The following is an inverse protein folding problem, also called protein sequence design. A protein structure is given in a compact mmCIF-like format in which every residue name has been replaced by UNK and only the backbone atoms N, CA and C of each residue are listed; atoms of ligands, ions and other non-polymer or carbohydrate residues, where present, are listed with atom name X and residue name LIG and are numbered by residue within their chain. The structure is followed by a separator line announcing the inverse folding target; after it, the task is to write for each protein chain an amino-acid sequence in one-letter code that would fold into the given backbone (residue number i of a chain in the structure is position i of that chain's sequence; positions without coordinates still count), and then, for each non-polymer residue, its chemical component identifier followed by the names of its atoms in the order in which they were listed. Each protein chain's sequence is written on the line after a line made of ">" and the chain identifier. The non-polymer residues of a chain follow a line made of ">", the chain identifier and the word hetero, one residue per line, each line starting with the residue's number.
data_IF_963477561873
#
_entry.id   IF_963477561873
#
_cell.length_a   1.000
_cell.length_b   1.000
_cell.length_c   1.000
_cell.angle_alpha   90.00
_cell.angle_beta   90.00
_cell.angle_gamma   90.00
#
_symmetry.space_group_name_H-M   'P 1'
#
loop_
_entity.id
_entity.type
_entity.pdbx_description
1 polymer ?
#
# COMPACT_ATOMS: atom_id res chain seq x y z
N UNK A 1 -10.60 8.16 3.76
CA UNK A 1 -10.77 8.86 3.85
C UNK A 1 -9.74 9.92 4.12
N UNK A 2 -9.53 10.93 3.61
CA UNK A 2 -8.37 10.90 3.00
C UNK A 2 -7.45 11.54 4.43
N UNK A 3 -8.03 11.38 5.55
CA UNK A 3 -6.77 11.57 6.28
C UNK A 3 -5.57 11.03 6.85
N UNK A 4 -5.70 10.35 6.20
CA UNK A 4 -3.96 9.65 6.11
C UNK A 4 -3.19 10.66 5.31
N UNK A 5 -3.66 11.12 4.22
CA UNK A 5 -2.90 11.79 3.64
C UNK A 5 -2.34 12.80 3.68
N UNK A 6 -3.35 13.57 4.81
CA UNK A 6 -2.85 14.66 5.64
C UNK A 6 -2.05 14.53 6.49
N UNK A 7 -1.94 13.53 7.32
CA UNK A 7 -1.03 13.27 8.21
C UNK A 7 0.19 13.05 7.80
N UNK A 8 0.21 12.66 6.82
CA UNK A 8 1.79 12.63 5.38
C UNK A 8 2.48 13.78 5.29
N UNK A 9 1.61 15.11 5.42
CA UNK A 9 1.79 16.18 5.33
C UNK A 9 3.14 16.99 5.91
N UNK A 10 3.51 15.67 7.12
CA UNK A 10 4.45 16.50 8.01
C UNK A 10 5.47 17.21 7.55
N UNK A 11 5.94 17.92 8.04
CA UNK A 11 6.78 18.65 7.33
C UNK A 11 8.56 18.25 7.60
N UNK A 12 8.28 17.12 8.32
CA UNK A 12 9.86 16.34 8.55
C UNK A 12 10.16 15.37 7.04
N UNK A 13 9.00 15.85 6.62
CA UNK A 13 9.30 14.52 5.73
C UNK A 13 9.78 14.93 4.09
N UNK A 14 10.33 14.59 3.17
CA UNK A 14 10.54 15.08 1.84
C UNK A 14 9.31 14.78 1.17
N UNK A 15 8.86 15.44 0.08
CA UNK A 15 7.77 15.47 -0.58
C UNK A 15 8.09 14.59 -1.41
N UNK A 16 8.94 13.67 -2.03
CA UNK A 16 9.21 12.49 -2.44
C UNK A 16 8.68 11.36 -1.98
N UNK A 17 9.16 11.57 -0.53
CA UNK A 17 8.81 10.49 0.60
C UNK A 17 7.24 10.74 1.23
N UNK A 18 6.79 11.42 1.21
CA UNK A 18 5.04 11.69 0.80
C UNK A 18 4.48 10.69 0.26
N UNK A 19 4.75 11.31 -1.22
CA UNK A 19 4.07 10.35 -2.39
C UNK A 19 4.36 8.78 -2.02
N UNK A 20 5.72 8.95 -2.03
CA UNK A 20 6.01 6.93 -1.96
C UNK A 20 5.33 6.68 -0.92
N UNK A 21 4.51 6.98 0.46
CA UNK A 21 3.99 6.50 1.59
C UNK A 21 2.52 6.58 0.99
N UNK A 22 2.15 7.84 1.04
CA UNK A 22 0.54 7.77 0.12
C UNK A 22 0.51 6.43 -0.80
N UNK A 23 1.08 6.64 -1.91
CA UNK A 23 1.00 5.42 -2.68
C UNK A 23 1.22 4.03 -2.19
N UNK A 24 1.90 3.90 -1.11
CA UNK A 24 1.87 2.71 -0.14
C UNK A 24 0.68 2.34 0.10
N UNK A 25 -0.15 3.56 1.24
CA UNK A 25 -1.27 3.21 1.73
C UNK A 25 -2.26 2.91 0.87
N UNK A 26 -2.31 3.81 0.03
CA UNK A 26 -3.12 3.35 -1.11
C UNK A 26 -3.25 1.55 -1.96
N UNK A 27 -2.07 1.41 -2.01
CA UNK A 27 -2.02 -0.22 -2.39
C UNK A 27 -1.92 -1.37 -1.25
N UNK A 28 -1.99 -0.56 -0.17
CA UNK A 28 -2.22 -1.39 1.15
C UNK A 28 -3.98 -2.00 1.51
N UNK A 29 -4.66 -0.71 1.32
CA UNK A 29 -6.27 -0.44 1.12
C UNK A 29 -6.88 -1.64 -0.05
N UNK A 30 -6.17 -1.22 -1.15
CA UNK A 30 -6.19 -2.54 -1.96
C UNK A 30 -6.53 -3.24 -1.59
N UNK A 31 -5.02 -3.88 -1.00
CA UNK A 31 -4.99 -5.13 -0.48
C UNK A 31 -6.13 -5.80 0.56
N UNK A 32 -6.38 -4.92 1.47
CA UNK A 32 -7.16 -5.13 2.45
C UNK A 32 -8.52 -5.65 1.69
N UNK A 33 -9.25 -4.53 0.95
CA UNK A 33 -10.32 -4.88 0.10
C UNK A 33 -10.57 -6.08 -0.48
N UNK A 34 -9.74 -6.55 -1.19
CA UNK A 34 -9.34 -7.89 -1.85
C UNK A 34 -9.64 -9.20 -0.85
N UNK A 35 -8.43 -8.88 0.10
CA UNK A 35 -8.73 -9.71 1.45
C UNK A 35 -10.36 -9.93 2.39
N UNK A 36 -10.83 -8.40 2.03
CA UNK A 36 -12.40 -8.86 2.77
C UNK A 36 -13.19 -9.54 1.85
N UNK A 37 -13.24 -8.99 0.51
CA UNK A 37 -13.65 -10.16 -0.25
C UNK A 37 -13.70 -11.29 -0.35
N UNK A 38 -12.90 -12.08 0.27
CA UNK A 38 -12.44 -13.26 0.20
C UNK A 38 -13.29 -14.11 1.21
N UNK A 39 -13.38 -13.46 2.22
CA UNK A 39 -14.35 -13.53 3.17
C UNK A 39 -15.94 -13.55 3.09
N UNK A 40 -16.27 -13.03 2.19
CA UNK A 40 -17.63 -13.44 1.63
C UNK A 40 -18.15 -15.02 1.57
N UNK A 41 -19.11 -15.05 2.26
CA UNK A 41 -19.66 -16.63 2.29
C UNK A 41 -20.51 -16.71 0.57
N UNK A 42 -20.08 -18.15 0.39
CA UNK A 42 -20.54 -18.82 -0.59
C UNK A 42 -19.79 -18.28 -1.86
N UNK A 43 -18.60 -17.56 -2.17
CA UNK A 43 -18.18 -17.21 -3.26
C UNK A 43 -17.77 -18.35 -4.18
N UNK A 44 -17.98 -18.62 -5.45
CA UNK A 44 -17.70 -19.30 -6.63
C UNK A 44 -16.18 -19.53 -7.18
N UNK A 45 -16.20 -20.60 -7.02
CA UNK A 45 -14.44 -21.12 -7.40
C UNK A 45 -13.91 -20.24 -8.16
N UNK A 46 -15.07 -20.21 -9.08
CA UNK A 46 -14.27 -18.75 -10.45
C UNK A 46 -14.48 -17.27 -9.83
N UNK A 47 -14.91 -17.45 -8.80
CA UNK A 47 -14.95 -15.68 -8.08
C UNK A 47 -13.71 -15.87 -7.39
N UNK A 48 -12.99 -17.01 -6.13
CA UNK A 48 -11.82 -16.99 -5.41
C UNK A 48 -10.85 -17.09 -6.54
N UNK A 49 -10.71 -17.68 -7.58
CA UNK A 49 -9.76 -17.69 -8.71
C UNK A 49 -9.66 -16.48 -8.76
N UNK A 50 -10.80 -15.54 -9.29
CA UNK A 50 -10.23 -13.96 -9.65
C UNK A 50 -9.98 -13.29 -9.03
N UNK A 51 -10.22 -13.57 -7.54
CA UNK A 51 -9.50 -12.35 -6.28
C UNK A 51 -8.21 -12.90 -6.02
N UNK A 52 -8.06 -14.14 -6.07
CA UNK A 52 -6.72 -14.48 -5.89
C UNK A 52 -5.61 -14.05 -7.01
N UNK A 53 -6.35 -13.84 -8.23
CA UNK A 53 -5.37 -13.15 -9.11
C UNK A 53 -5.06 -11.89 -9.28
N UNK A 54 -5.91 -11.19 -8.76
CA UNK A 54 -6.03 -9.91 -8.44
C UNK A 54 -5.14 -9.24 -6.85
N UNK A 55 -5.23 -10.21 -6.33
CA UNK A 55 -4.46 -10.54 -5.30
C UNK A 55 -2.65 -10.68 -5.18
N UNK A 56 -2.78 -11.26 -5.92
CA UNK A 56 -1.19 -11.82 -6.51
C UNK A 56 -0.50 -10.51 -7.10
N UNK A 57 -1.50 -9.96 -8.51
CA UNK A 57 -1.06 -9.25 -8.77
C UNK A 57 -0.37 -7.64 -8.06
N UNK A 58 -1.82 -7.08 -6.97
CA UNK A 58 -1.22 -6.54 -6.22
C UNK A 58 -0.08 -6.94 -5.35
N UNK A 59 0.13 -8.02 -5.22
CA UNK A 59 1.47 -8.17 -4.25
C UNK A 59 2.33 -8.13 -4.59
N UNK A 60 2.58 -8.41 -5.69
CA UNK A 60 3.92 -7.67 -7.16
C UNK A 60 4.33 -6.49 -6.80
N UNK A 61 2.72 -5.64 -6.98
CA UNK A 61 3.00 -4.50 -7.56
C UNK A 61 3.48 -3.86 -6.24
N UNK A 62 3.15 -4.46 -5.10
CA UNK A 62 3.41 -3.83 -2.97
C UNK A 62 4.94 -4.09 -3.47
N UNK A 63 5.56 -5.19 -3.72
CA UNK A 63 6.29 -5.64 -3.38
C UNK A 63 7.86 -4.77 -4.42
N UNK A 64 7.15 -4.10 -5.59
CA UNK A 64 8.35 -3.74 -6.04
C UNK A 64 8.32 -2.09 -5.76
N UNK A 65 6.99 -1.72 -5.27
CA UNK A 65 6.49 -0.31 -4.63
C UNK A 65 8.06 -0.30 -3.11
N UNK A 66 7.75 -1.48 -2.69
CA UNK A 66 8.49 -1.19 -1.47
C UNK A 66 10.17 -1.64 -1.59
N UNK A 67 10.19 -2.17 -2.76
CA UNK A 67 11.61 -2.37 -3.18
C UNK A 67 12.99 -1.02 -2.52
N UNK A 68 13.82 -1.55 -1.79
CA UNK A 68 14.68 -0.24 -1.23
C UNK A 68 13.58 1.00 -0.11
N UNK A 69 12.69 0.64 -0.17
CA UNK A 69 11.91 1.88 0.67
C UNK A 69 12.02 2.33 2.14
N UNK A 70 12.48 0.93 2.55
CA UNK A 70 12.85 0.89 3.98
C UNK A 70 14.13 2.06 3.74
N UNK A 71 15.07 1.80 3.08
CA UNK A 71 16.43 2.49 3.18
C UNK A 71 15.71 4.20 3.15
N UNK A 72 14.97 4.07 2.10
CA UNK A 72 14.56 5.48 1.99
C UNK A 72 14.21 6.45 3.05
N UNK A 73 12.94 5.31 3.64
CA UNK A 73 12.57 5.90 4.64
C UNK A 73 14.01 6.13 5.85
N UNK A 74 14.60 5.26 6.02
CA UNK A 74 15.47 4.97 6.91
C UNK A 74 16.61 6.72 6.75
N UNK A 75 16.97 7.08 5.28
CA UNK A 75 17.85 8.27 4.95
C UNK A 75 16.93 9.52 4.64
N UNK A 76 15.81 9.66 4.90
CA UNK A 76 14.76 10.73 4.45
C UNK A 76 15.70 11.69 5.47
N UNK A 77 16.29 13.07 4.40
CA UNK A 77 16.70 13.90 5.33
C UNK A 77 15.72 14.82 5.85
N UNK A 78 14.21 14.95 5.55
CA UNK A 78 13.44 15.78 6.32
C UNK A 78 13.41 14.78 7.68
N UNK A 79 13.76 13.80 7.92
CA UNK A 79 13.52 13.58 9.49
C UNK A 79 15.35 12.93 9.76
N UNK A 80 15.70 13.90 10.67
CA UNK A 80 17.34 13.99 10.80
C UNK A 80 17.53 12.87 12.22
N UNK A 81 18.49 12.27 12.10
CA UNK A 81 19.20 11.69 12.41
C UNK A 81 20.00 12.26 13.95
#
# INVERSE_FOLDING_TARGET
>A
MSTVKRRLKASYLSSGTVTLLAELGEECQFVLKLLAQLEIPRLKETQVEALLGELSAAILHLHEHTRGLDVILDEDPGVSK
#
